data_IF_142923042659
#
_entry.id   IF_142923042659
#
_cell.length_a   1.000
_cell.length_b   1.000
_cell.length_c   1.000
_cell.angle_alpha   90.00
_cell.angle_beta   90.00
_cell.angle_gamma   90.00
#
_symmetry.space_group_name_H-M   'P 1'
#
loop_
_entity.id
_entity.type
_entity.pdbx_description
1 polymer ?
#
# COMPACT_ATOMS: atom_id res chain seq x y z
N UNK A 1 60.30 -46.38 22.04
CA UNK A 1 61.02 -45.59 21.19
C UNK A 1 60.45 -44.17 20.93
N UNK A 2 61.30 -43.30 21.62
CA UNK A 2 61.88 -42.06 21.52
C UNK A 2 61.41 -40.87 20.59
N UNK A 3 61.07 -39.64 21.26
CA UNK A 3 61.14 -38.67 20.54
C UNK A 3 62.13 -38.11 19.52
N UNK A 4 62.65 -36.94 19.09
CA UNK A 4 61.85 -35.60 19.31
C UNK A 4 61.60 -34.96 17.82
N UNK A 5 61.55 -34.13 17.86
CA UNK A 5 61.54 -32.13 16.86
C UNK A 5 61.49 -31.01 17.55
N UNK A 6 62.35 -30.47 18.85
CA UNK A 6 62.16 -29.10 19.24
C UNK A 6 63.32 -27.83 19.12
N UNK A 7 63.05 -27.14 18.40
CA UNK A 7 63.93 -26.00 18.62
C UNK A 7 63.20 -24.74 18.16
N UNK A 8 63.56 -23.96 19.67
CA UNK A 8 64.62 -22.74 20.18
C UNK A 8 65.01 -21.95 19.30
N UNK A 9 65.47 -20.56 19.19
CA UNK A 9 65.46 -19.37 20.41
C UNK A 9 65.18 -18.19 19.77
N UNK A 10 65.06 -17.07 20.33
CA UNK A 10 65.88 -16.25 21.32
C UNK A 10 65.29 -14.79 21.68
N UNK A 11 65.09 -14.87 22.78
CA UNK A 11 66.17 -13.46 23.91
C UNK A 11 66.06 -12.47 23.17
N UNK A 12 65.31 -11.34 23.69
CA UNK A 12 65.44 -10.33 25.06
C UNK A 12 66.97 -9.62 25.52
N UNK A 13 66.68 -8.75 25.61
CA UNK A 13 67.73 -7.75 26.28
C UNK A 13 67.93 -6.32 25.48
N UNK A 14 67.88 -4.97 26.06
CA UNK A 14 67.87 -4.49 27.57
C UNK A 14 67.62 -2.66 27.70
N UNK A 15 67.52 -2.40 28.67
CA UNK A 15 67.17 -1.00 28.69
C UNK A 15 68.05 0.26 28.28
N UNK A 16 67.82 1.36 28.11
CA UNK A 16 68.56 2.70 28.26
C UNK A 16 67.67 4.07 28.39
N UNK A 17 68.06 4.77 29.36
CA UNK A 17 67.39 5.54 30.37
C UNK A 17 67.41 6.84 30.08
N UNK A 18 66.34 7.95 30.84
CA UNK A 18 65.91 9.17 31.24
C UNK A 18 66.63 10.61 30.66
N UNK A 19 64.72 11.27 30.29
CA UNK A 19 64.71 12.66 31.27
C UNK A 19 65.18 13.90 29.94
N UNK A 20 64.83 14.92 29.69
CA UNK A 20 64.75 16.43 30.55
C UNK A 20 63.49 16.76 30.03
N UNK A 21 63.19 17.54 30.92
CA UNK A 21 61.85 18.73 31.52
C UNK A 21 62.03 19.73 30.32
N UNK A 22 60.68 20.33 29.51
CA UNK A 22 60.60 21.47 29.51
C UNK A 22 58.82 21.86 29.31
N UNK A 23 58.90 23.05 30.67
CA UNK A 23 57.87 23.45 30.54
C UNK A 23 57.29 24.89 30.46
N UNK A 24 56.88 25.63 29.45
CA UNK A 24 56.33 26.86 28.49
C UNK A 24 54.98 26.75 27.73
N UNK A 25 54.04 27.18 28.68
CA UNK A 25 53.50 28.68 28.07
C UNK A 25 53.20 29.13 27.32
N UNK A 26 51.97 29.46 27.74
CA UNK A 26 51.03 30.95 26.29
C UNK A 26 51.05 30.01 25.56
N UNK A 27 49.75 30.57 24.85
CA UNK A 27 49.12 30.69 23.28
C UNK A 27 47.95 30.31 23.47
N UNK A 28 46.88 30.79 24.79
CA UNK A 28 45.42 30.92 23.79
C UNK A 28 45.19 31.78 22.52
N UNK A 29 45.32 31.22 21.15
CA UNK A 29 43.80 31.56 20.10
C UNK A 29 43.40 30.40 20.34
N UNK A 30 41.84 30.16 21.06
CA UNK A 30 40.91 29.26 20.49
C UNK A 30 40.42 30.86 19.62
N UNK A 31 40.74 30.49 18.29
CA UNK A 31 40.15 31.07 16.41
C UNK A 31 39.01 29.59 16.70
N UNK A 32 37.66 30.14 17.56
CA UNK A 32 36.15 30.26 17.35
C UNK A 32 36.31 30.28 15.72
N UNK A 33 37.01 29.38 15.30
CA UNK A 33 36.26 29.05 13.62
C UNK A 33 34.60 28.71 14.44
N UNK A 34 33.92 29.73 14.09
CA UNK A 34 32.26 29.63 14.21
C UNK A 34 32.39 28.41 12.94
N UNK A 35 32.24 27.28 12.93
CA UNK A 35 31.40 26.36 12.64
C UNK A 35 30.21 26.77 12.77
N UNK A 36 29.62 27.38 11.78
CA UNK A 36 28.71 27.50 11.20
C UNK A 36 27.69 25.91 11.31
N UNK A 37 27.41 25.35 12.02
CA UNK A 37 26.52 24.28 12.11
C UNK A 37 26.01 24.81 11.11
N UNK A 38 25.76 24.41 9.74
CA UNK A 38 25.06 24.05 8.30
C UNK A 38 23.99 23.18 9.18
N UNK A 39 23.31 23.10 9.95
CA UNK A 39 22.43 22.57 10.41
C UNK A 39 21.99 23.02 8.64
N UNK A 40 21.51 21.42 7.82
CA UNK A 40 21.13 21.30 6.76
C UNK A 40 19.24 21.59 7.34
N UNK A 41 18.94 22.62 6.90
CA UNK A 41 17.64 22.61 7.91
C UNK A 41 16.24 21.66 7.06
N UNK A 42 16.59 20.76 7.98
CA UNK A 42 15.32 19.86 7.54
C UNK A 42 13.89 20.73 7.73
N UNK A 43 13.58 21.06 6.82
CA UNK A 43 12.35 21.71 7.22
C UNK A 43 11.16 20.89 7.63
N UNK A 44 10.92 22.09 8.85
CA UNK A 44 10.04 20.81 10.01
C UNK A 44 8.76 21.23 9.33
N UNK A 45 7.91 20.19 8.86
CA UNK A 45 6.69 20.50 8.25
C UNK A 45 5.53 19.68 9.44
N UNK A 46 4.67 20.37 9.85
CA UNK A 46 3.78 19.85 10.38
C UNK A 46 2.36 19.69 9.67
N UNK A 47 1.94 18.62 10.05
CA UNK A 47 -0.10 18.72 9.27
C UNK A 47 -0.97 19.23 9.98
N UNK A 48 -1.31 20.26 8.70
CA UNK A 48 -2.68 21.04 9.53
C UNK A 48 -4.14 20.12 9.28
N UNK A 49 -3.95 18.74 8.29
CA UNK A 49 -4.76 18.01 8.12
C UNK A 49 -4.67 17.26 7.13
N UNK A 50 -5.67 16.13 6.81
CA UNK A 50 -6.06 15.30 5.38
C UNK A 50 -6.99 15.73 4.54
N UNK A 51 -6.64 15.83 3.09
CA UNK A 51 -7.70 16.88 2.42
C UNK A 51 -8.50 15.52 1.58
N UNK A 52 -7.84 14.18 1.73
CA UNK A 52 -7.94 13.14 0.68
C UNK A 52 -7.45 11.62 1.47
N UNK A 53 -7.46 10.57 1.06
CA UNK A 53 -6.69 9.72 1.74
C UNK A 53 -5.54 9.08 1.14
N UNK A 54 -4.86 10.24 0.38
CA UNK A 54 -3.51 10.32 0.09
C UNK A 54 -2.84 11.67 -0.26
N UNK A 55 -3.47 12.85 0.02
CA UNK A 55 -3.18 14.39 0.66
C UNK A 55 -3.33 15.10 1.50
N UNK A 56 -2.15 15.54 2.26
CA UNK A 56 -2.01 16.21 3.56
C UNK A 56 -2.30 17.49 2.74
N UNK A 57 -2.85 18.46 3.75
CA UNK A 57 -2.08 19.86 3.91
C UNK A 57 -1.44 19.83 5.45
N UNK A 58 -0.13 20.30 4.83
CA UNK A 58 0.94 20.94 5.51
C UNK A 58 1.45 22.13 5.66
N UNK A 59 2.43 22.51 6.60
CA UNK A 59 2.71 23.85 6.83
C UNK A 59 3.90 24.03 7.17
N UNK A 60 4.70 23.97 6.86
CA UNK A 60 6.44 24.80 7.01
C UNK A 60 6.71 26.70 6.77
N UNK A 61 6.59 26.99 7.93
CA UNK A 61 7.45 28.36 8.72
C UNK A 61 6.09 29.22 8.55
N UNK A 62 5.05 28.93 8.74
CA UNK A 62 3.78 29.41 8.17
C UNK A 62 2.96 29.33 6.66
N UNK A 63 3.92 28.90 5.92
CA UNK A 63 3.18 28.50 4.55
C UNK A 63 2.69 27.17 4.39
N UNK A 64 1.70 27.25 3.83
CA UNK A 64 0.74 25.41 3.64
C UNK A 64 1.32 25.16 2.28
N UNK A 65 0.82 23.75 2.21
CA UNK A 65 1.55 23.32 1.18
C UNK A 65 0.43 21.99 1.11
N UNK A 66 -0.29 21.56 -0.22
CA UNK A 66 -0.29 20.11 -0.16
C UNK A 66 0.55 19.44 -0.68
N UNK A 67 0.38 18.33 -0.43
CA UNK A 67 1.59 17.24 -0.54
C UNK A 67 0.41 15.92 -0.76
N UNK A 68 0.73 15.18 -1.86
CA UNK A 68 0.16 14.05 -2.39
C UNK A 68 1.41 13.07 -1.82
N UNK A 69 0.58 11.73 -1.58
CA UNK A 69 1.67 10.80 -1.69
C UNK A 69 2.34 9.97 -2.48
N UNK A 70 3.68 10.07 -2.83
CA UNK A 70 4.26 9.39 -3.48
C UNK A 70 4.18 7.91 -3.79
N UNK A 71 3.97 7.62 -4.87
CA UNK A 71 3.92 6.06 -5.44
C UNK A 71 2.90 5.44 -5.26
N UNK A 72 1.56 6.17 -4.80
CA UNK A 72 0.27 5.60 -4.36
C UNK A 72 -0.53 6.59 -4.88
N UNK A 73 -1.85 5.96 -5.08
CA UNK A 73 -3.08 7.09 -4.87
C UNK A 73 -4.27 6.04 -3.98
N UNK A 74 -4.85 7.26 -3.38
CA UNK A 74 -6.10 6.72 -2.76
C UNK A 74 -7.61 6.81 -3.30
N UNK A 75 -8.39 5.68 -3.09
CA UNK A 75 -9.84 5.94 -3.85
C UNK A 75 -10.43 7.14 -3.22
N UNK A 76 -11.02 7.96 -3.99
CA UNK A 76 -11.67 9.05 -3.70
C UNK A 76 -13.63 9.43 -3.66
N UNK A 77 -13.44 10.48 -3.05
CA UNK A 77 -15.30 11.10 -3.57
C UNK A 77 -15.29 12.20 -3.93
N UNK A 78 -16.13 12.20 -5.27
CA UNK A 78 -15.78 13.63 -6.20
C UNK A 78 -17.43 13.87 -6.19
N UNK A 79 -18.06 14.44 -6.33
CA UNK A 79 -19.55 15.29 -6.91
C UNK A 79 -19.70 14.26 -8.46
N UNK A 80 -18.72 14.07 -9.46
CA UNK A 80 -18.92 13.46 -10.25
C UNK A 80 -19.46 11.96 -10.27
N UNK A 81 -18.58 11.20 -9.37
CA UNK A 81 -18.66 9.70 -9.89
C UNK A 81 -18.83 9.19 -8.27
N UNK A 82 -19.28 9.91 -7.44
CA UNK A 82 -19.51 9.44 -5.89
C UNK A 82 -18.42 9.11 -5.34
N UNK A 83 -19.04 8.40 -4.18
CA UNK A 83 -17.92 7.78 -3.18
C UNK A 83 -17.19 6.79 -3.58
N UNK A 84 -15.32 6.28 -4.24
CA UNK A 84 -15.13 5.18 -4.50
C UNK A 84 -14.92 3.98 -3.13
N UNK A 85 -15.12 2.87 -3.35
CA UNK A 85 -14.58 1.96 -2.47
C UNK A 85 -13.47 2.21 -1.20
N UNK A 86 -13.57 2.37 -0.54
CA UNK A 86 -12.56 2.38 0.73
C UNK A 86 -11.92 4.09 0.46
N UNK A 87 -13.02 5.29 0.32
CA UNK A 87 -12.82 6.42 0.53
C UNK A 87 -12.53 6.72 1.41
N UNK A 88 -13.62 6.71 2.00
CA UNK A 88 -13.66 6.93 3.72
C UNK A 88 -12.97 6.69 4.66
N UNK A 89 -12.47 5.57 4.48
CA UNK A 89 -11.87 4.48 5.26
C UNK A 89 -9.82 4.92 4.84
N UNK A 90 -9.92 5.36 4.11
CA UNK A 90 -8.38 5.89 3.21
C UNK A 90 -8.32 7.22 4.01
N UNK A 91 -8.87 7.89 4.07
CA UNK A 91 -9.04 9.34 4.93
C UNK A 91 -8.90 9.46 5.99
N UNK A 92 -9.66 8.40 6.54
CA UNK A 92 -9.75 8.31 8.20
C UNK A 92 -8.23 7.32 8.64
N UNK A 93 -7.80 7.01 7.58
CA UNK A 93 -6.79 6.11 8.04
C UNK A 93 -5.46 6.80 8.19
N UNK A 94 -5.17 7.95 7.07
CA UNK A 94 -4.37 9.09 6.61
C UNK A 94 -4.03 9.91 8.05
N UNK A 95 -5.38 10.43 8.45
CA UNK A 95 -5.40 11.32 9.70
C UNK A 95 -5.13 10.87 11.00
N UNK A 96 -5.22 9.06 10.97
CA UNK A 96 -4.69 8.29 12.15
C UNK A 96 -3.51 8.25 12.39
N UNK A 97 -2.54 8.12 10.51
CA UNK A 97 -0.96 7.98 10.77
C UNK A 97 -0.54 9.43 10.97
N UNK A 98 -1.04 10.83 10.26
CA UNK A 98 -0.68 12.09 10.04
C UNK A 98 -1.57 12.94 11.02
N UNK A 99 -1.54 12.85 12.59
CA UNK A 99 -2.94 13.51 13.34
C UNK A 99 -1.98 14.96 12.92
N UNK A 100 -2.80 15.74 13.08
CA UNK A 100 -2.90 17.50 13.01
C UNK A 100 -2.29 17.45 14.15
N UNK A 101 -1.13 18.86 13.60
CA UNK A 101 -0.33 19.09 14.54
C UNK A 101 1.34 17.95 14.80
N UNK A 102 0.99 16.68 14.44
CA UNK A 102 2.28 16.16 14.61
C UNK A 102 3.08 16.05 13.60
N UNK A 103 4.23 15.76 13.53
CA UNK A 103 5.75 16.76 13.01
C UNK A 103 5.83 14.94 12.20
N UNK A 104 6.14 15.84 10.63
CA UNK A 104 6.84 15.12 9.52
C UNK A 104 8.12 14.94 8.34
N UNK A 105 8.11 14.16 8.19
CA UNK A 105 9.42 14.72 7.36
C UNK A 105 9.12 14.17 5.78
N UNK A 106 9.30 15.02 4.61
CA UNK A 106 8.94 15.22 3.35
C UNK A 106 10.51 14.60 2.93
N UNK A 107 10.65 13.84 1.55
CA UNK A 107 11.34 13.42 0.47
C UNK A 107 11.14 13.83 -0.60
N UNK A 108 11.78 14.39 -1.41
CA UNK A 108 11.56 14.73 -2.47
C UNK A 108 10.89 16.08 -2.49
N UNK A 109 11.05 17.21 -3.00
CA UNK A 109 10.88 18.50 -2.64
C UNK A 109 9.44 19.45 -3.01
N UNK A 110 8.63 19.57 -1.98
CA UNK A 110 7.99 20.64 -2.15
C UNK A 110 8.38 22.11 -2.64
N UNK A 111 8.88 22.22 -3.52
CA UNK A 111 9.79 23.35 -4.05
C UNK A 111 10.56 23.54 -5.38
N UNK A 112 10.04 22.81 -5.97
CA UNK A 112 10.74 23.38 -7.66
C UNK A 112 9.39 24.95 -7.90
N UNK A 113 9.43 25.86 -8.87
CA UNK A 113 8.77 26.88 -9.24
C UNK A 113 7.44 26.66 -9.41
N UNK A 114 6.71 25.65 -9.08
CA UNK A 114 5.46 25.56 -9.55
C UNK A 114 4.84 24.79 -8.00
N UNK A 115 5.39 24.46 -6.67
CA UNK A 115 4.61 23.57 -6.01
C UNK A 115 3.14 24.56 -5.76
N UNK A 116 2.44 24.28 -5.85
CA UNK A 116 0.76 24.48 -5.49
C UNK A 116 0.61 24.85 -3.54
N UNK A 117 0.75 26.33 -3.60
CA UNK A 117 0.18 27.16 -2.10
C UNK A 117 -0.90 26.52 -2.23
N UNK A 118 -1.21 26.38 -0.86
CA UNK A 118 -2.77 26.04 -0.46
C UNK A 118 -3.31 27.61 -0.06
N UNK A 119 -3.82 28.12 -1.37
CA UNK A 119 -4.46 29.44 -1.04
C UNK A 119 -5.33 29.88 -0.41
N UNK A 120 -5.26 29.37 0.65
CA UNK A 120 -6.71 29.89 1.84
C UNK A 120 -8.28 29.95 1.82
N UNK A 121 -8.53 29.45 0.77
CA UNK A 121 -10.12 29.61 0.78
C UNK A 121 -10.81 27.94 0.57
N UNK A 122 -10.65 27.61 1.40
CA UNK A 122 -11.39 26.08 1.21
C UNK A 122 -12.36 26.32 0.78
N UNK A 123 -12.64 25.55 -0.10
CA UNK A 123 -13.60 24.70 -0.74
C UNK A 123 -13.87 24.72 -2.25
N UNK A 124 -12.76 23.42 -2.18
CA UNK A 124 -12.26 22.68 -3.56
C UNK A 124 -11.38 22.77 -4.30
N UNK A 125 -10.73 21.41 -4.48
CA UNK A 125 -10.72 21.02 -6.10
C UNK A 125 -9.06 21.73 -6.46
N UNK A 126 -8.38 21.63 -5.52
CA UNK A 126 -6.69 21.57 -6.11
C UNK A 126 -5.74 20.87 -5.71
N UNK A 127 -6.82 19.69 -5.22
CA UNK A 127 -5.77 18.01 -5.09
C UNK A 127 -5.26 18.14 -6.14
N UNK A 128 -5.54 18.23 -7.55
CA UNK A 128 -4.73 18.07 -8.84
C UNK A 128 -3.30 18.85 -9.13
N UNK A 129 -3.39 19.94 -7.99
CA UNK A 129 -2.34 20.45 -7.77
C UNK A 129 -1.06 20.26 -6.58
N UNK A 130 -1.48 19.42 -6.13
CA UNK A 130 -0.49 18.61 -4.87
C UNK A 130 0.46 18.25 -5.36
N UNK A 131 1.72 18.36 -4.97
CA UNK A 131 2.85 17.75 -4.98
C UNK A 131 3.21 16.51 -4.67
N UNK A 132 3.56 15.67 -5.34
CA UNK A 132 3.94 14.33 -4.80
C UNK A 132 5.31 14.53 -4.04
N UNK A 133 5.49 13.64 -3.16
CA UNK A 133 6.53 13.45 -2.10
C UNK A 133 6.06 12.24 -1.18
N UNK A 134 7.83 11.71 -0.94
CA UNK A 134 7.82 10.74 0.20
C UNK A 134 7.27 11.13 1.79
N UNK A 135 6.51 11.01 1.99
CA UNK A 135 5.95 11.42 3.36
C UNK A 135 6.48 10.33 4.89
N UNK A 136 7.31 10.65 5.90
CA UNK A 136 7.12 10.40 7.16
C UNK A 136 7.24 10.70 8.20
N UNK A 137 6.39 9.94 9.09
CA UNK A 137 5.68 10.24 10.07
C UNK A 137 6.67 10.58 11.17
N UNK A 138 6.61 10.99 12.71
CA UNK A 138 7.43 11.14 13.52
C UNK A 138 8.17 9.87 14.50
N UNK A 139 8.23 8.79 13.66
CA UNK A 139 9.04 7.56 13.94
C UNK A 139 9.90 7.13 12.17
N UNK A 140 9.75 7.74 11.42
CA UNK A 140 10.56 7.64 10.50
C UNK A 140 9.87 6.36 9.46
N UNK A 141 8.52 6.27 9.95
CA UNK A 141 7.79 5.30 9.03
C UNK A 141 7.29 5.86 7.40
N UNK A 142 7.34 4.79 6.55
CA UNK A 142 6.64 5.80 5.12
C UNK A 142 5.31 5.90 4.96
N UNK A 143 4.61 6.71 5.12
CA UNK A 143 2.89 6.97 5.53
C UNK A 143 2.27 5.86 4.03
N UNK A 144 3.08 6.22 3.06
CA UNK A 144 2.14 5.33 2.03
C UNK A 144 2.59 4.13 2.02
N UNK A 145 3.03 3.88 2.65
CA UNK A 145 3.41 2.02 2.99
C UNK A 145 2.77 1.36 4.05
N UNK A 146 2.18 2.11 5.07
CA UNK A 146 1.29 1.59 6.33
C UNK A 146 0.02 1.85 5.64
N UNK A 147 -0.19 2.75 4.68
CA UNK A 147 -1.70 2.59 4.16
C UNK A 147 -1.35 1.80 3.13
N UNK A 148 -0.99 1.34 2.23
CA UNK A 148 -0.64 -0.32 1.72
C UNK A 148 -0.53 -1.14 2.19
N UNK A 149 -0.14 -1.31 3.67
CA UNK A 149 -0.31 -2.30 4.46
C UNK A 149 -1.80 -2.28 4.54
N UNK A 150 -2.49 -1.51 4.90
CA UNK A 150 -4.01 -1.44 5.71
C UNK A 150 -4.68 -1.61 4.29
N UNK A 151 -4.18 -1.92 3.20
CA UNK A 151 -5.07 -2.29 1.66
C UNK A 151 -5.92 -1.00 1.00
N UNK A 152 -5.71 0.27 1.81
CA UNK A 152 -6.36 1.36 1.40
C UNK A 152 -6.08 2.23 0.26
N UNK A 153 -4.92 1.72 -0.19
CA UNK A 153 -4.73 2.70 -1.41
C UNK A 153 -4.21 1.64 -2.61
N UNK A 154 -3.60 2.35 -3.72
CA UNK A 154 -3.29 1.64 -5.05
C UNK A 154 -2.27 2.00 -5.26
N UNK A 155 -1.53 1.18 -6.08
CA UNK A 155 -0.20 1.89 -7.05
C UNK A 155 -0.56 2.71 -7.91
N UNK A 156 0.43 4.02 -7.93
CA UNK A 156 0.26 5.30 -8.71
C UNK A 156 0.68 4.78 -9.80
N UNK A 157 0.06 5.06 -11.05
CA UNK A 157 0.17 4.72 -12.66
C UNK A 157 1.50 5.64 -13.23
N UNK A 158 1.85 6.30 -12.10
CA UNK A 158 2.95 7.47 -12.45
C UNK A 158 4.09 7.46 -11.48
N UNK A 159 3.92 6.37 -10.48
CA UNK A 159 4.91 5.83 -9.54
C UNK A 159 5.93 4.89 -9.86
N UNK A 160 5.81 3.98 -10.99
CA UNK A 160 6.86 3.22 -10.83
C UNK A 160 7.98 3.84 -11.66
N UNK A 161 8.82 4.53 -11.02
CA UNK A 161 10.53 5.01 -11.43
C UNK A 161 10.92 3.72 -11.71
N UNK A 162 11.32 3.44 -12.63
CA UNK A 162 12.04 2.18 -13.30
C UNK A 162 13.32 3.02 -12.94
N UNK A 163 14.55 1.96 -12.36
CA UNK A 163 15.65 2.68 -12.42
C UNK A 163 15.94 4.06 -11.77
N UNK A 164 15.22 3.71 -10.69
CA UNK A 164 16.31 5.31 -9.78
C UNK A 164 17.46 4.74 -9.39
N UNK A 165 18.40 5.38 -9.66
CA UNK A 165 20.16 5.28 -8.99
C UNK A 165 19.84 5.96 -7.55
N UNK A 166 18.76 6.18 -7.07
CA UNK A 166 18.82 7.09 -5.61
C UNK A 166 18.69 6.01 -4.76
N UNK A 167 19.54 5.44 -3.82
CA UNK A 167 19.08 3.66 -2.65
C UNK A 167 18.11 4.27 -1.87
N UNK A 168 17.54 6.16 -1.54
CA UNK A 168 16.71 5.92 -1.03
C UNK A 168 15.39 5.99 -1.37
N UNK A 169 15.06 5.68 -2.43
CA UNK A 169 13.97 6.10 -3.51
C UNK A 169 13.50 4.38 -3.33
N UNK A 170 14.59 3.72 -4.05
CA UNK A 170 14.83 2.00 -4.06
C UNK A 170 14.08 1.37 -2.19
N UNK A 171 14.93 1.63 -1.30
CA UNK A 171 13.87 1.50 0.08
C UNK A 171 12.38 1.89 -0.30
N UNK A 172 12.21 3.39 -0.25
CA UNK A 172 11.06 3.73 -0.63
C UNK A 172 9.91 2.34 -1.07
N UNK A 173 10.33 2.20 -2.48
CA UNK A 173 9.25 1.06 -3.25
C UNK A 173 9.67 0.16 -2.54
N UNK A 174 10.73 -0.31 -2.01
CA UNK A 174 10.69 -1.90 -1.08
C UNK A 174 9.60 -1.59 -0.32
N UNK A 175 9.44 -0.68 1.01
CA UNK A 175 8.72 -0.41 1.73
C UNK A 175 7.04 -0.36 1.23
N UNK A 176 6.88 -0.10 0.09
CA UNK A 176 5.90 -0.29 -0.57
C UNK A 176 5.23 -1.08 -0.82
N UNK A 177 6.20 -2.05 -1.94
CA UNK A 177 5.99 -3.41 -2.24
C UNK A 177 5.40 -4.29 -0.85
N UNK A 178 6.24 -4.38 -0.27
CA UNK A 178 6.18 -5.01 1.44
C UNK A 178 4.20 -4.41 2.05
N UNK A 179 4.44 -3.15 2.31
CA UNK A 179 2.93 -3.22 2.29
C UNK A 179 1.90 -3.98 1.48
N UNK A 180 2.17 -3.57 0.31
CA UNK A 180 1.09 -4.22 -0.87
C UNK A 180 0.71 -5.74 -0.79
N UNK A 181 2.12 -6.37 -0.73
CA UNK A 181 2.21 -7.72 -0.57
C UNK A 181 1.63 -8.14 1.00
N UNK A 182 1.82 -7.34 2.36
CA UNK A 182 0.85 -7.84 3.41
C UNK A 182 -0.46 -7.53 3.11
N UNK A 183 -1.06 -6.61 2.73
CA UNK A 183 -2.48 -6.33 2.26
C UNK A 183 -3.06 -7.48 1.84
N UNK A 184 -2.70 -8.06 0.66
CA UNK A 184 -3.18 -9.06 -0.22
C UNK A 184 -3.18 -10.45 0.45
N UNK A 185 -2.02 -10.52 1.56
CA UNK A 185 -1.42 -11.71 2.50
C UNK A 185 -2.68 -11.63 3.29
N UNK A 186 -2.82 -11.12 4.10
CA UNK A 186 -4.09 -10.63 5.09
C UNK A 186 -5.39 -10.67 5.18
N UNK A 187 -5.55 -9.89 3.38
CA UNK A 187 -6.75 -9.93 2.80
C UNK A 187 -7.31 -8.69 3.22
N UNK A 188 -6.48 -7.73 3.53
CA UNK A 188 -7.12 -6.60 4.04
C UNK A 188 -7.63 -5.31 3.02
N UNK A 189 -8.67 -4.00 3.44
CA UNK A 189 -8.75 -3.16 2.70
C UNK A 189 -9.37 -3.60 1.00
N UNK A 190 -8.46 -3.15 -0.02
CA UNK A 190 -9.11 -3.79 -1.55
C UNK A 190 -8.85 -5.10 -1.65
N UNK A 191 -8.45 -6.10 -1.08
CA UNK A 191 -8.20 -7.57 -0.85
C UNK A 191 -9.43 -8.29 0.08
N UNK A 192 -10.28 -7.43 1.08
CA UNK A 192 -10.95 -7.91 1.75
C UNK A 192 -12.26 -8.82 0.93
N UNK A 193 -12.61 -10.16 0.88
CA UNK A 193 -13.68 -10.86 0.38
C UNK A 193 -14.81 -10.63 1.39
N UNK A 194 -15.17 -10.11 2.01
CA UNK A 194 -16.42 -9.60 3.23
C UNK A 194 -16.96 -8.62 2.80
N UNK A 195 -15.60 -7.27 2.54
CA UNK A 195 -16.41 -6.67 1.69
C UNK A 195 -16.85 -6.16 0.04
N UNK A 196 -18.56 -6.04 0.14
CA UNK A 196 -18.80 -6.26 -1.13
C UNK A 196 -18.76 -5.02 -2.68
N UNK A 197 -17.76 -4.10 -2.05
CA UNK A 197 -17.42 -3.35 -3.11
C UNK A 197 -16.11 -3.65 -3.29
N UNK A 198 -15.54 -4.18 -2.92
CA UNK A 198 -13.99 -4.53 -3.47
C UNK A 198 -14.07 -6.04 -4.56
N UNK A 199 -13.24 -6.35 -5.62
CA UNK A 199 -13.17 -7.45 -6.32
C UNK A 199 -13.32 -8.72 -5.57
N UNK A 200 -12.41 -9.22 -4.60
CA UNK A 200 -12.95 -10.39 -3.95
C UNK A 200 -14.17 -10.39 -3.62
N UNK A 201 -14.47 -9.46 -3.00
CA UNK A 201 -16.37 -9.86 -2.18
C UNK A 201 -17.16 -9.78 -3.22
N UNK A 202 -17.00 -9.31 -4.05
CA UNK A 202 -18.32 -9.42 -5.91
C UNK A 202 -18.05 -10.74 -5.97
N UNK A 203 -16.91 -11.43 -6.14
CA UNK A 203 -16.45 -12.60 -6.36
C UNK A 203 -17.38 -13.44 -5.56
N UNK A 204 -16.59 -13.66 -4.22
CA UNK A 204 -17.38 -14.14 -3.28
C UNK A 204 -18.79 -14.08 -3.30
N UNK A 205 -19.45 -12.81 -3.33
CA UNK A 205 -20.67 -12.56 -3.40
C UNK A 205 -21.70 -13.47 -4.45
N UNK A 206 -21.20 -13.55 -5.49
CA UNK A 206 -21.75 -14.50 -6.96
C UNK A 206 -21.56 -15.42 -6.62
N UNK A 207 -20.43 -16.44 -6.07
CA UNK A 207 -20.69 -17.62 -5.36
C UNK A 207 -21.53 -18.20 -4.45
N UNK A 208 -21.60 -17.19 -3.55
CA UNK A 208 -22.81 -17.11 -2.53
C UNK A 208 -24.35 -17.50 -3.32
N UNK A 209 -24.04 -16.06 -4.59
CA UNK A 209 -25.15 -16.43 -4.87
C UNK A 209 -26.04 -17.53 -6.01
N UNK A 210 -24.62 -17.86 -6.34
CA UNK A 210 -24.91 -19.35 -7.15
C UNK A 210 -25.32 -20.70 -6.08
N UNK A 211 -24.73 -20.94 -4.73
CA UNK A 211 -24.66 -21.96 -4.00
C UNK A 211 -26.37 -21.33 -3.14
N UNK A 212 -27.14 -20.47 -2.96
CA UNK A 212 -28.03 -20.01 -2.71
C UNK A 212 -29.31 -20.79 -3.66
N UNK A 213 -28.92 -19.93 -5.03
CA UNK A 213 -30.11 -20.64 -6.22
C UNK A 213 -30.16 -21.94 -5.86
N UNK A 214 -28.75 -22.28 -5.77
CA UNK A 214 -29.13 -23.87 -6.29
C UNK A 214 -29.72 -24.67 -4.65
N UNK A 215 -29.43 -23.93 -3.22
CA UNK A 215 -29.96 -24.80 -2.53
C UNK A 215 -29.55 -25.83 -1.88
N UNK A 216 -29.87 -26.51 -0.73
CA UNK A 216 -29.01 -27.56 0.21
C UNK A 216 -29.18 -29.07 -0.87
N UNK A 217 -28.29 -29.47 -1.47
CA UNK A 217 -28.09 -30.67 -2.07
C UNK A 217 -28.82 -31.98 -1.75
N UNK A 218 -29.04 -32.15 0.01
CA UNK A 218 -29.75 -32.98 0.55
C UNK A 218 -31.03 -32.83 0.57
N UNK A 219 -31.57 -31.86 0.05
CA UNK A 219 -33.45 -31.26 0.01
C UNK A 219 -33.46 -31.68 -0.67
N UNK A 220 -32.96 -31.97 -2.02
CA UNK A 220 -33.57 -32.75 -3.42
C UNK A 220 -33.88 -34.22 -3.43
N UNK A 221 -32.56 -34.55 -2.64
CA UNK A 221 -32.32 -36.25 -2.31
C UNK A 221 -33.30 -37.04 -1.90
N UNK A 222 -33.53 -35.90 -0.50
CA UNK A 222 -35.24 -36.52 0.12
C UNK A 222 -36.60 -36.15 -0.31
N UNK A 223 -36.64 -35.90 -1.54
CA UNK A 223 -37.80 -35.50 -2.37
C UNK A 223 -38.47 -34.05 -2.05
N UNK A 224 -37.75 -33.21 -1.76
CA UNK A 224 -38.07 -31.79 -1.88
C UNK A 224 -37.73 -31.12 -2.92
N UNK A 225 -38.37 -29.48 -3.33
CA UNK A 225 -38.81 -28.97 -4.26
C UNK A 225 -36.97 -28.50 -5.04
N UNK A 226 -36.84 -29.33 -5.98
CA UNK A 226 -36.00 -28.63 -7.47
C UNK A 226 -35.72 -27.16 -7.32
N UNK A 227 -34.36 -26.97 -7.46
CA UNK A 227 -34.47 -25.48 -7.59
C UNK A 227 -34.90 -24.57 -8.63
N UNK A 228 -35.33 -23.08 -8.08
CA UNK A 228 -36.12 -22.48 -8.95
C UNK A 228 -35.74 -22.01 -10.44
N UNK A 229 -35.38 -22.56 -12.11
CA UNK A 229 -34.81 -22.35 -12.65
C UNK A 229 -34.17 -21.02 -13.44
N UNK A 230 -35.14 -20.10 -12.99
CA UNK A 230 -34.97 -18.64 -13.29
C UNK A 230 -33.98 -18.03 -12.17
N UNK A 231 -33.95 -18.57 -10.85
CA UNK A 231 -33.00 -18.06 -10.42
C UNK A 231 -31.82 -18.63 -10.41
N UNK A 232 -31.36 -19.73 -10.81
CA UNK A 232 -30.44 -20.55 -11.00
C UNK A 232 -29.85 -19.71 -12.10
N UNK A 233 -30.35 -19.14 -13.63
CA UNK A 233 -30.14 -18.59 -15.12
C UNK A 233 -29.70 -17.25 -14.31
N UNK A 234 -30.30 -16.63 -13.28
CA UNK A 234 -30.33 -15.49 -13.54
C UNK A 234 -28.67 -15.04 -12.47
N UNK A 235 -28.18 -16.06 -11.55
CA UNK A 235 -27.30 -16.36 -10.55
C UNK A 235 -26.28 -16.89 -12.24
N UNK A 236 -26.37 -17.78 -13.05
CA UNK A 236 -25.57 -18.04 -13.41
C UNK A 236 -24.98 -16.74 -14.27
N UNK A 237 -26.04 -15.99 -15.07
CA UNK A 237 -25.72 -15.22 -15.97
C UNK A 237 -25.12 -13.74 -15.11
N UNK A 238 -25.63 -13.30 -14.03
CA UNK A 238 -24.79 -12.64 -13.13
C UNK A 238 -22.94 -12.83 -12.94
N UNK A 239 -22.70 -14.27 -12.62
CA UNK A 239 -21.54 -15.01 -12.64
C UNK A 239 -20.98 -14.66 -13.48
N UNK A 240 -21.46 -15.15 -14.61
CA UNK A 240 -20.90 -15.19 -16.16
C UNK A 240 -20.50 -13.54 -16.14
N UNK A 241 -21.44 -12.25 -16.42
CA UNK A 241 -21.07 -11.29 -16.40
C UNK A 241 -19.78 -10.74 -15.90
N UNK A 242 -19.74 -11.10 -14.73
CA UNK A 242 -18.34 -10.72 -13.42
C UNK A 242 -17.15 -11.38 -13.96
N UNK A 243 -17.87 -12.25 -14.64
CA UNK A 243 -16.03 -13.18 -15.14
C UNK A 243 -15.42 -12.87 -16.34
N UNK A 244 -16.55 -12.33 -17.17
CA UNK A 244 -16.01 -11.70 -18.68
C UNK A 244 -15.25 -10.26 -17.98
N UNK A 245 -15.85 -9.39 -17.02
CA UNK A 245 -15.56 -8.46 -16.76
C UNK A 245 -13.79 -8.97 -15.84
N UNK A 246 -13.51 -9.50 -15.07
CA UNK A 246 -12.33 -10.06 -14.89
C UNK A 246 -11.54 -10.81 -15.75
N UNK A 247 -11.72 -11.00 -17.15
CA UNK A 247 -10.80 -10.64 -18.18
C UNK A 247 -9.71 -9.73 -18.11
N UNK A 248 -8.72 -9.91 -19.32
CA UNK A 248 -7.12 -9.22 -19.05
C UNK A 248 -8.17 -7.22 -19.94
N UNK A 249 -9.17 -6.91 -20.49
CA UNK A 249 -9.34 -5.87 -21.30
C UNK A 249 -10.95 -5.57 -20.62
N UNK A 250 -11.20 -6.07 -19.44
CA UNK A 250 -12.37 -5.11 -18.59
C UNK A 250 -12.60 -3.50 -18.85
N UNK A 251 -14.22 -3.31 -18.43
CA UNK A 251 -13.80 -2.08 -18.61
C UNK A 251 -13.79 -1.34 -17.24
N UNK A 252 -13.52 -1.99 -16.04
CA UNK A 252 -13.18 -1.12 -14.70
C UNK A 252 -11.68 -1.21 -14.30
N UNK A 253 -10.70 -0.98 -15.53
CA UNK A 253 -9.60 -1.27 -14.94
C UNK A 253 -8.87 0.24 -14.11
N UNK A 254 -9.70 1.33 -14.62
CA UNK A 254 -9.39 2.42 -13.89
C UNK A 254 -9.90 2.70 -12.45
N UNK A 255 -10.99 1.70 -11.95
CA UNK A 255 -11.29 1.94 -10.68
C UNK A 255 -9.99 1.28 -9.87
N UNK A 256 -10.28 1.99 -8.46
CA UNK A 256 -8.70 1.82 -7.45
C UNK A 256 -9.36 0.01 -7.33
N UNK A 257 -10.39 -0.36 -6.53
CA UNK A 257 -10.68 -1.68 -6.35
C UNK A 257 -10.26 -2.77 -7.38
N UNK A 258 -9.75 -2.56 -8.61
CA UNK A 258 -9.63 -2.96 -9.93
C UNK A 258 -8.39 -3.21 -9.80
N UNK A 259 -7.37 -1.62 -9.76
CA UNK A 259 -6.02 -1.72 -9.89
C UNK A 259 -5.25 -2.19 -8.43
N UNK A 260 -5.90 -2.42 -7.72
CA UNK A 260 -5.38 -3.26 -6.18
C UNK A 260 -4.76 -4.61 -6.82
N UNK A 261 -5.32 -5.21 -7.85
CA UNK A 261 -5.54 -6.36 -7.86
C UNK A 261 -3.85 -7.04 -8.93
N UNK A 262 -3.08 -7.66 -8.54
CA UNK A 262 -2.15 -7.95 -9.55
C UNK A 262 -2.92 -8.86 -10.80
N UNK A 263 -2.62 -9.39 -12.04
CA UNK A 263 -2.92 -9.92 -13.31
C UNK A 263 -2.90 -11.44 -12.48
N UNK A 264 -2.26 -12.20 -11.57
CA UNK A 264 -2.20 -13.20 -10.95
C UNK A 264 -3.61 -13.27 -9.82
N UNK A 265 -3.42 -12.15 -9.15
CA UNK A 265 -4.76 -12.21 -8.45
C UNK A 265 -6.13 -12.30 -9.52
N UNK A 266 -5.97 -11.36 -10.34
CA UNK A 266 -7.41 -11.52 -11.17
C UNK A 266 -7.23 -13.01 -11.80
N UNK A 267 -6.54 -13.31 -12.56
CA UNK A 267 -6.60 -14.71 -12.75
C UNK A 267 -7.32 -16.12 -11.76
N UNK A 268 -6.36 -15.85 -10.56
CA UNK A 268 -6.95 -16.37 -9.32
C UNK A 268 -8.59 -16.43 -9.08
N UNK A 269 -9.14 -15.26 -8.84
CA UNK A 269 -10.50 -15.22 -8.74
C UNK A 269 -11.19 -15.35 -10.37
N UNK A 270 -10.73 -15.54 -10.96
CA UNK A 270 -11.61 -15.81 -12.26
C UNK A 270 -11.53 -17.27 -12.38
N UNK A 271 -10.60 -18.01 -11.69
CA UNK A 271 -10.71 -19.60 -12.06
C UNK A 271 -11.44 -20.14 -10.65
N UNK A 272 -11.50 -19.24 -9.67
CA UNK A 272 -12.53 -19.43 -8.44
C UNK A 272 -13.95 -19.20 -8.87
N UNK A 273 -14.34 -18.20 -9.32
CA UNK A 273 -15.50 -18.23 -9.99
C UNK A 273 -15.95 -19.14 -11.13
N UNK A 274 -14.95 -19.26 -12.39
CA UNK A 274 -15.13 -20.08 -13.28
C UNK A 274 -15.30 -21.35 -13.04
N UNK A 275 -15.02 -21.82 -11.66
CA UNK A 275 -14.95 -23.16 -11.06
C UNK A 275 -16.29 -23.52 -10.62
N UNK A 276 -16.87 -22.32 -10.02
CA UNK A 276 -18.56 -22.06 -9.32
C UNK A 276 -19.50 -21.99 -10.88
N UNK A 277 -19.32 -21.38 -11.92
CA UNK A 277 -20.19 -20.91 -12.85
C UNK A 277 -19.93 -22.81 -12.96
N UNK A 278 -19.60 -22.97 -13.76
CA UNK A 278 -19.43 -25.18 -14.29
C UNK A 278 -19.61 -26.05 -12.89
N UNK A 279 -19.38 -25.65 -11.85
CA UNK A 279 -20.08 -26.86 -10.80
C UNK A 279 -21.57 -26.45 -10.31
N UNK A 280 -22.03 -25.11 -10.86
CA UNK A 280 -23.54 -24.95 -10.75
C UNK A 280 -24.40 -25.32 -12.48
N UNK A 281 -23.78 -25.24 -13.66
CA UNK A 281 -24.19 -25.67 -14.40
C UNK A 281 -24.29 -27.33 -14.73
N UNK A 282 -23.23 -27.82 -14.02
CA UNK A 282 -23.33 -29.57 -13.72
C UNK A 282 -24.56 -29.86 -13.25
N UNK A 283 -24.48 -29.18 -11.82
CA UNK A 283 -25.73 -29.76 -11.06
C UNK A 283 -27.45 -29.82 -11.64
N UNK A 284 -27.17 -28.23 -12.44
CA UNK A 284 -28.54 -27.94 -13.07
C UNK A 284 -28.92 -28.72 -14.08
N UNK A 285 -27.98 -29.01 -14.78
CA UNK A 285 -27.69 -30.43 -16.22
C UNK A 285 -28.38 -31.75 -15.43
N UNK A 286 -27.77 -32.07 -14.78
CA UNK A 286 -28.34 -33.24 -13.46
C UNK A 286 -29.69 -33.18 -12.77
N UNK A 287 -30.10 -31.93 -12.56
CA UNK A 287 -31.80 -31.78 -11.76
C UNK A 287 -32.64 -31.93 -13.17
N UNK A 288 -32.07 -31.54 -14.48
CA UNK A 288 -32.65 -31.66 -14.87
C UNK A 288 -33.48 -32.87 -15.63
N UNK A 289 -32.83 -33.87 -16.18
CA UNK A 289 -32.61 -35.39 -16.46
C UNK A 289 -33.20 -35.88 -15.31
N UNK A 290 -33.37 -35.85 -13.94
CA UNK A 290 -34.10 -36.57 -13.04
C UNK A 290 -35.44 -36.14 -13.04
N UNK A 291 -35.72 -34.83 -13.21
CA UNK A 291 -37.44 -34.24 -13.65
C UNK A 291 -37.93 -34.89 -14.80
N UNK A 292 -37.21 -34.99 -15.55
CA UNK A 292 -37.93 -35.57 -17.20
C UNK A 292 -37.94 -37.45 -17.09
N UNK A 293 -37.87 -37.87 -15.73
CA UNK A 293 -38.13 -39.44 -15.76
C UNK A 293 -39.65 -39.41 -15.00
N UNK A 294 -40.41 -38.68 -14.04
CA UNK A 294 -40.89 -39.12 -13.13
C UNK A 294 -42.36 -38.36 -14.31
#
# INVERSE_FOLDING_TARGET
MTSPGRRRRSVVWLLGSLVVIGLVVSGAWAVVSGRRDASSGAEHYRVVGAVGGDVLDVTAVRTRHLVRLSGVEAPRTTAASGTECLAPEAHDALRRLAPTGSPITLRGEPGGPGGARADGRGGGSDEAAAQAAAVYDHRGRLIAAELARDGLVVPSPTGASEGTADPTRARDAEALAEGFDHARTEGAGFYDEDLACTVPGQVRGRITTLQLALGPRQQWADGGSAPVPAQVDAALASATDLWRHLSTDGPHRGAPEWRALSANDTALLRMRLEAAIVGTQAVRFGASTLAGRG
#
